data_IF_030925896562
#
_entry.id   IF_030925896562
#
_cell.length_a   1.000
_cell.length_b   1.000
_cell.length_c   1.000
_cell.angle_alpha   90.00
_cell.angle_beta   90.00
_cell.angle_gamma   90.00
#
_symmetry.space_group_name_H-M   'P 1'
#
loop_
_entity.id
_entity.type
_entity.pdbx_description
1 polymer ?
#
# COMPACT_ATOMS: atom_id res chain seq x y z
N UNK A 1 -0.37 3.67 33.42
CA UNK A 1 -0.96 4.68 32.77
C UNK A 1 -1.78 3.87 31.67
N UNK A 2 -3.06 4.58 32.05
CA UNK A 2 -3.93 3.87 31.10
C UNK A 2 -4.12 4.05 29.24
N UNK A 3 -4.04 2.92 28.84
CA UNK A 3 -3.66 3.09 27.18
C UNK A 3 -5.28 4.08 26.26
N UNK A 4 -5.28 4.72 25.83
CA UNK A 4 -6.27 5.48 25.61
C UNK A 4 -7.71 4.11 25.31
N UNK A 5 -8.66 4.62 24.85
CA UNK A 5 -9.62 3.33 25.13
C UNK A 5 -9.55 2.68 23.62
N UNK A 6 -8.96 3.43 22.62
CA UNK A 6 -8.66 2.73 21.19
C UNK A 6 -7.57 1.86 20.99
N UNK A 7 -6.92 1.58 22.23
CA UNK A 7 -5.88 0.86 22.82
C UNK A 7 -6.37 -0.29 23.35
N UNK A 8 -7.85 -0.66 23.90
CA UNK A 8 -8.37 -1.33 24.77
C UNK A 8 -8.63 -2.36 24.04
N UNK A 9 -8.88 -2.99 23.18
CA UNK A 9 -9.44 -4.29 22.62
C UNK A 9 -8.62 -4.09 21.25
N UNK A 10 -7.40 -4.60 21.36
CA UNK A 10 -6.89 -4.96 19.95
C UNK A 10 -7.40 -6.09 19.18
N UNK A 11 -7.95 -6.91 19.72
CA UNK A 11 -8.50 -8.40 19.42
C UNK A 11 -9.46 -8.24 17.83
N UNK A 12 -10.34 -7.23 18.13
CA UNK A 12 -11.63 -6.83 17.04
C UNK A 12 -10.70 -6.12 15.85
N UNK A 13 -9.94 -5.53 15.77
CA UNK A 13 -9.08 -5.11 14.42
C UNK A 13 -8.91 -5.66 13.42
N UNK A 14 -8.15 -6.89 13.82
CA UNK A 14 -7.29 -8.36 12.94
C UNK A 14 -8.16 -9.47 11.90
N UNK A 15 -9.40 -8.97 12.48
CA UNK A 15 -10.32 -10.42 12.09
C UNK A 15 -10.70 -10.02 10.60
N UNK A 16 -10.34 -9.38 10.11
CA UNK A 16 -10.94 -9.38 8.56
C UNK A 16 -9.76 -10.15 7.61
N UNK A 17 -8.92 -10.25 8.25
CA UNK A 17 -7.74 -11.50 7.28
C UNK A 17 -7.60 -12.73 7.88
N UNK A 18 -8.63 -13.10 7.48
CA UNK A 18 -9.64 -14.73 7.73
C UNK A 18 -8.82 -15.77 6.29
N UNK A 19 -9.29 -16.81 6.74
CA UNK A 19 -9.25 -17.92 5.34
C UNK A 19 -9.80 -16.92 3.80
N UNK A 20 -10.91 -16.63 3.83
CA UNK A 20 -11.39 -16.24 3.27
C UNK A 20 -10.80 -15.25 2.20
N UNK A 21 -10.22 -14.20 3.11
CA UNK A 21 -9.63 -12.81 3.11
C UNK A 21 -8.25 -13.40 2.20
N UNK A 22 -7.86 -14.21 2.73
CA UNK A 22 -6.09 -15.42 2.24
C UNK A 22 -6.57 -15.25 0.80
N UNK A 23 -7.86 -16.33 0.87
CA UNK A 23 -8.29 -16.98 -0.41
C UNK A 23 -8.85 -15.88 -1.53
N UNK A 24 -8.98 -14.50 -1.30
CA UNK A 24 -9.16 -13.74 -1.97
C UNK A 24 -7.93 -12.86 -2.92
N UNK A 25 -6.96 -12.82 -1.74
CA UNK A 25 -5.76 -12.80 -2.03
C UNK A 25 -5.09 -13.07 -3.17
N UNK A 26 -4.89 -14.33 -3.01
CA UNK A 26 -4.85 -15.39 -3.61
C UNK A 26 -5.32 -15.05 -5.45
N UNK A 27 -6.66 -15.41 -5.11
CA UNK A 27 -7.48 -15.12 -6.35
C UNK A 27 -7.21 -13.70 -7.36
N UNK A 28 -6.92 -13.04 -6.82
CA UNK A 28 -7.23 -11.20 -7.08
C UNK A 28 -5.63 -10.81 -7.59
N UNK A 29 -4.64 -12.07 -7.25
CA UNK A 29 -2.96 -11.89 -7.67
C UNK A 29 -2.87 -12.53 -8.98
N UNK A 30 -3.66 -13.28 -9.15
CA UNK A 30 -3.41 -14.35 -10.58
C UNK A 30 -4.31 -13.13 -11.17
N UNK A 31 -5.19 -12.49 -11.38
CA UNK A 31 -5.27 -11.77 -12.16
C UNK A 31 -4.40 -10.21 -12.73
N UNK A 32 -3.38 -10.36 -11.74
CA UNK A 32 -2.61 -8.92 -12.55
C UNK A 32 -1.57 -9.99 -13.11
N UNK A 33 -1.34 -10.77 -13.33
CA UNK A 33 -0.78 -11.87 -13.96
C UNK A 33 -1.04 -12.32 -15.75
N UNK A 34 -2.56 -11.74 -15.49
CA UNK A 34 -3.28 -11.62 -17.03
C UNK A 34 -3.37 -10.46 -18.44
N UNK A 35 -3.16 -10.57 -19.29
CA UNK A 35 -3.46 -9.58 -20.19
C UNK A 35 -4.73 -8.99 -19.71
N UNK A 36 -4.94 -7.47 -19.62
CA UNK A 36 -5.89 -6.90 -19.68
C UNK A 36 -6.86 -6.29 -20.75
N UNK A 37 -8.00 -5.94 -20.85
CA UNK A 37 -8.37 -4.98 -21.90
C UNK A 37 -8.02 -4.11 -22.09
N UNK A 38 -8.17 -3.06 -22.81
CA UNK A 38 -7.47 -1.52 -23.18
C UNK A 38 -8.70 -1.61 -22.23
N UNK A 39 -8.61 -0.37 -21.09
CA UNK A 39 -9.14 0.25 -20.21
C UNK A 39 -10.02 1.44 -20.35
N UNK A 40 -11.61 1.51 -20.27
CA UNK A 40 -12.15 2.54 -20.21
C UNK A 40 -11.44 4.15 -20.12
N UNK A 41 -11.37 5.24 -21.07
CA UNK A 41 -10.71 6.65 -20.27
C UNK A 41 -11.14 7.01 -19.03
N UNK A 42 -12.48 6.86 -19.15
CA UNK A 42 -12.53 7.67 -17.62
C UNK A 42 -12.19 7.17 -16.41
N UNK A 43 -12.22 5.84 -16.42
CA UNK A 43 -11.94 4.50 -15.60
C UNK A 43 -10.03 4.72 -15.39
N UNK A 44 -9.20 5.31 -16.61
CA UNK A 44 -8.28 4.92 -16.24
C UNK A 44 -7.61 6.45 -15.83
N UNK A 45 -8.47 7.52 -16.30
CA UNK A 45 -8.47 9.28 -15.33
C UNK A 45 -8.36 9.14 -14.24
N UNK A 46 -9.98 8.86 -13.59
CA UNK A 46 -10.00 8.50 -12.00
C UNK A 46 -8.97 7.47 -11.57
N UNK A 47 -8.31 6.70 -11.94
CA UNK A 47 -7.27 6.09 -10.90
C UNK A 47 -6.06 6.65 -11.19
N UNK A 48 -5.81 7.20 -12.23
CA UNK A 48 -4.86 7.72 -12.34
C UNK A 48 -4.50 9.72 -11.12
N UNK A 49 -5.50 9.92 -11.51
CA UNK A 49 -6.01 10.67 -10.30
C UNK A 49 -5.89 10.32 -9.15
N UNK A 50 -6.41 8.88 -8.47
CA UNK A 50 -6.54 8.90 -7.41
C UNK A 50 -4.81 8.35 -7.22
N UNK A 51 -4.26 7.60 -7.76
CA UNK A 51 -2.70 7.49 -7.39
C UNK A 51 -1.84 8.79 -7.12
N UNK A 52 -2.28 9.49 -8.19
CA UNK A 52 -1.04 10.94 -8.10
C UNK A 52 -1.43 11.27 -6.58
N UNK A 53 -2.73 11.87 -6.46
CA UNK A 53 -3.01 11.83 -4.55
C UNK A 53 -2.61 11.33 -3.96
N UNK A 54 -2.85 9.90 -3.86
CA UNK A 54 -1.93 8.59 -3.15
C UNK A 54 -0.25 9.35 -2.62
N UNK A 55 0.40 9.34 -3.75
CA UNK A 55 1.49 9.40 -3.94
C UNK A 55 2.02 10.88 -3.49
N UNK A 56 0.90 12.22 -3.56
CA UNK A 56 1.45 13.39 -3.15
C UNK A 56 1.23 13.68 -1.96
N UNK A 57 0.39 13.04 -1.37
CA UNK A 57 0.15 12.59 0.35
C UNK A 57 1.16 11.86 0.69
N UNK A 58 2.18 11.23 0.73
CA UNK A 58 2.93 10.30 1.30
C UNK A 58 4.42 11.41 0.97
N UNK A 59 4.51 11.68 -0.03
CA UNK A 59 5.90 12.58 -0.44
C UNK A 59 5.58 13.95 0.34
N UNK A 60 4.06 14.80 0.99
CA UNK A 60 4.35 15.69 1.55
C UNK A 60 3.76 15.22 3.05
N UNK A 61 4.45 14.02 3.27
CA UNK A 61 3.99 13.42 4.67
C UNK A 61 2.80 13.74 5.53
N UNK A 62 1.81 14.07 4.67
CA UNK A 62 0.05 14.16 5.06
C UNK A 62 0.00 12.19 5.17
N UNK A 63 0.36 11.90 6.13
CA UNK A 63 -0.09 10.03 6.27
C UNK A 63 -1.05 10.01 7.27
N UNK A 64 -2.01 11.04 7.75
CA UNK A 64 -3.36 11.07 8.26
C UNK A 64 -4.40 11.06 6.86
N UNK A 65 -3.98 11.54 6.16
CA UNK A 65 -4.89 12.05 5.06
C UNK A 65 -4.92 10.56 3.76
N UNK A 66 -3.40 10.06 3.92
CA UNK A 66 -3.09 9.16 3.32
C UNK A 66 -3.86 7.94 3.79
N UNK A 67 -3.95 7.74 5.10
CA UNK A 67 -4.75 6.81 6.00
C UNK A 67 -6.35 6.43 5.58
N UNK A 68 -6.33 7.67 5.34
CA UNK A 68 -8.17 7.77 5.05
C UNK A 68 -8.30 7.48 3.52
N UNK A 69 -7.47 7.14 2.77
CA UNK A 69 -7.74 6.62 1.43
C UNK A 69 -7.72 5.29 1.73
N UNK A 70 -7.44 4.47 2.70
CA UNK A 70 -7.87 2.98 3.07
C UNK A 70 -9.62 2.62 3.62
N UNK A 71 -9.64 1.44 3.33
CA UNK A 71 -11.26 0.74 3.42
C UNK A 71 -10.49 0.84 4.61
N UNK A 72 -11.86 -0.06 5.64
CA UNK A 72 -11.89 -0.65 7.33
C UNK A 72 -10.59 -1.73 7.57
N UNK A 73 -11.29 -2.97 6.05
CA UNK A 73 -10.85 -4.41 5.61
C UNK A 73 -9.83 -4.03 4.90
N UNK A 74 -9.02 -3.18 4.83
CA UNK A 74 -7.61 -2.99 4.06
C UNK A 74 -6.56 -3.45 4.88
N UNK A 75 -5.27 -4.01 3.24
CA UNK A 75 -4.23 -4.32 3.40
C UNK A 75 -3.23 -3.51 2.61
N UNK A 76 -1.82 -3.27 3.61
CA UNK A 76 -0.75 -2.68 2.91
C UNK A 76 0.11 -3.81 2.88
N UNK A 77 0.47 -4.17 1.81
CA UNK A 77 1.55 -5.20 1.52
C UNK A 77 2.75 -4.98 0.93
N UNK A 78 4.12 -5.40 1.58
CA UNK A 78 5.44 -5.25 0.51
C UNK A 78 5.82 -6.94 0.53
N UNK A 79 5.83 -7.66 -0.19
CA UNK A 79 6.04 -8.83 0.13
C UNK A 79 7.74 -8.87 -0.41
N UNK A 80 8.51 -9.79 0.28
CA UNK A 80 9.64 -10.16 -0.13
C UNK A 80 9.82 -10.98 -1.35
N UNK A 81 8.84 -11.84 -1.63
CA UNK A 81 9.29 -12.57 -2.67
C UNK A 81 8.23 -12.12 -4.18
N UNK A 82 9.33 -11.60 -5.00
CA UNK A 82 9.00 -11.94 -6.27
C UNK A 82 7.52 -11.99 -6.90
N UNK A 83 6.33 -11.00 -7.42
CA UNK A 83 5.46 -11.31 -8.00
C UNK A 83 4.41 -10.93 -6.26
N UNK A 84 4.76 -11.34 -5.41
CA UNK A 84 3.73 -11.30 -4.02
C UNK A 84 3.49 -12.79 -3.43
N UNK A 85 4.28 -13.98 -4.20
CA UNK A 85 4.15 -15.11 -3.11
C UNK A 85 2.99 -15.65 -2.74
N UNK A 86 3.49 -16.99 -1.77
CA UNK A 86 1.97 -16.95 -0.84
C UNK A 86 2.08 -16.30 0.31
N UNK A 87 1.12 -15.72 0.66
CA UNK A 87 0.81 -14.39 1.31
C UNK A 87 0.64 -15.09 3.31
N UNK A 88 0.34 -16.61 2.76
CA UNK A 88 0.40 -17.14 4.11
C UNK A 88 1.48 -17.12 5.12
N UNK A 89 2.32 -17.84 3.95
CA UNK A 89 3.47 -18.64 4.35
C UNK A 89 4.88 -17.74 3.75
N UNK A 90 4.95 -16.86 3.48
CA UNK A 90 5.77 -16.37 2.64
C UNK A 90 5.95 -14.87 3.53
N UNK A 91 7.21 -14.80 3.64
CA UNK A 91 7.93 -13.17 4.87
C UNK A 91 7.49 -12.30 3.82
N UNK A 92 7.28 -11.12 4.28
CA UNK A 92 6.57 -9.90 3.73
C UNK A 92 7.57 -8.58 4.50
N UNK A 93 8.24 -7.53 3.56
CA UNK A 93 8.67 -6.76 4.67
C UNK A 93 7.20 -5.77 5.67
N UNK A 94 5.92 -5.58 5.08
CA UNK A 94 4.81 -5.05 5.41
C UNK A 94 3.92 -6.14 5.20
N UNK A 95 3.28 -6.44 6.20
CA UNK A 95 1.52 -7.18 6.25
C UNK A 95 0.95 -6.91 6.88
N UNK A 96 0.15 -5.52 7.07
CA UNK A 96 -0.56 -4.39 7.73
C UNK A 96 -1.82 -4.30 7.80
N UNK A 97 -2.27 -4.73 8.01
CA UNK A 97 -4.29 -4.65 8.27
C UNK A 97 -4.28 -3.33 9.03
N UNK A 98 -5.80 -2.94 9.07
CA UNK A 98 -5.75 -1.49 9.12
C UNK A 98 -5.55 -0.85 11.07
N UNK A 99 -5.37 -1.89 11.32
CA UNK A 99 -4.52 -1.40 12.73
C UNK A 99 -2.98 -1.56 12.68
N UNK A 100 -2.20 -2.21 12.03
CA UNK A 100 -0.98 -2.02 11.93
C UNK A 100 -0.60 -0.51 11.25
N UNK A 101 -1.18 -0.37 10.33
CA UNK A 101 -1.04 0.71 9.35
C UNK A 101 -1.29 1.61 10.18
N UNK A 102 -2.52 1.97 11.02
CA UNK A 102 -2.47 3.01 12.06
C UNK A 102 -1.31 3.55 13.09
N UNK A 103 -1.04 1.92 13.15
CA UNK A 103 0.14 2.67 14.21
C UNK A 103 1.57 2.38 13.74
N UNK A 104 1.79 2.41 12.37
CA UNK A 104 2.90 2.95 11.32
C UNK A 104 2.84 3.84 11.03
N UNK A 105 1.13 4.47 10.59
CA UNK A 105 0.72 6.49 10.64
C UNK A 105 1.32 7.12 12.04
N UNK A 106 0.72 6.19 12.96
CA UNK A 106 1.67 7.05 14.62
C UNK A 106 2.39 7.05 14.63
N UNK A 107 3.74 5.95 14.29
CA UNK A 107 5.26 6.52 14.59
C UNK A 107 5.84 7.39 13.40
N UNK A 108 5.27 7.03 12.37
CA UNK A 108 5.86 8.15 11.30
C UNK A 108 5.65 9.91 11.26
N UNK A 109 4.37 10.48 12.62
CA UNK A 109 4.27 11.28 13.01
C UNK A 109 4.72 11.72 13.89
N UNK A 110 4.48 10.66 14.89
CA UNK A 110 5.19 11.32 16.73
C UNK A 110 6.64 11.50 16.54
N UNK A 111 7.43 11.03 15.31
CA UNK A 111 8.75 10.86 15.61
C UNK A 111 9.65 9.84 16.43
N UNK A 112 8.89 9.09 16.73
CA UNK A 112 9.22 8.02 17.95
C UNK A 112 9.46 6.66 16.62
N UNK A 113 9.57 6.98 15.47
CA UNK A 113 9.95 6.07 14.75
C UNK A 113 11.61 6.23 14.59
N UNK A 114 12.83 6.03 15.49
CA UNK A 114 13.79 6.46 15.37
C UNK A 114 14.96 6.39 13.89
N UNK A 115 14.29 4.95 13.57
CA UNK A 115 15.03 4.54 12.04
C UNK A 115 14.41 5.64 10.72
N UNK A 116 13.74 6.46 11.56
CA UNK A 116 13.07 7.67 10.47
C UNK A 116 13.53 9.53 11.09
N UNK A 117 14.32 8.84 12.11
CA UNK A 117 15.30 10.49 12.31
C UNK A 117 16.75 10.58 11.84
N UNK A 118 16.68 11.62 10.93
CA UNK A 118 16.13 12.44 10.16
C UNK A 118 15.04 11.94 9.11
N UNK A 119 14.05 12.39 8.83
CA UNK A 119 12.88 11.77 8.50
C UNK A 119 12.93 11.93 7.10
N UNK A 120 12.68 10.82 6.40
CA UNK A 120 13.11 10.59 4.76
C UNK A 120 12.29 12.09 3.57
N UNK A 121 12.89 12.43 2.97
CA UNK A 121 12.22 13.39 2.21
C UNK A 121 11.94 12.73 0.13
N UNK A 122 10.79 12.24 0.27
CA UNK A 122 10.73 11.20 -0.91
C UNK A 122 10.35 12.12 -2.37
N UNK A 123 10.18 11.45 -3.57
CA UNK A 123 9.49 11.68 -4.62
C UNK A 123 9.31 10.94 -5.81
N UNK A 124 7.82 10.62 -5.66
CA UNK A 124 7.36 9.28 -6.59
C UNK A 124 7.17 9.52 -7.96
N UNK A 125 7.29 9.19 -8.56
CA UNK A 125 7.10 8.79 -10.09
C UNK A 125 6.08 7.89 -10.38
N UNK A 126 4.78 7.70 -10.76
CA UNK A 126 3.92 6.81 -11.29
C UNK A 126 3.72 6.57 -12.76
N UNK A 127 4.04 5.84 -13.00
CA UNK A 127 3.70 5.69 -14.53
C UNK A 127 2.93 4.37 -15.30
N UNK A 128 2.33 4.00 -16.17
CA UNK A 128 2.12 2.95 -16.24
C UNK A 128 0.99 2.33 -15.84
N UNK A 129 0.32 2.94 -15.63
CA UNK A 129 -1.38 2.91 -15.38
C UNK A 129 -2.62 2.11 -16.16
N UNK A 130 -2.66 1.05 -15.47
CA UNK A 130 -3.86 0.29 -16.25
C UNK A 130 -4.47 -0.42 -15.26
N UNK A 131 -6.21 -0.90 -15.88
CA UNK A 131 -7.11 -0.87 -14.73
C UNK A 131 -7.97 -2.12 -15.84
N UNK A 132 -8.32 -2.76 -14.47
CA UNK A 132 -9.32 -3.59 -14.76
C UNK A 132 -10.89 -3.39 -14.02
N UNK A 133 -11.69 -3.32 -14.60
CA UNK A 133 -12.85 -3.36 -13.92
C UNK A 133 -13.38 -4.79 -13.42
N UNK A 134 -13.61 -4.71 -12.39
CA UNK A 134 -14.35 -5.74 -11.85
C UNK A 134 -16.06 -6.15 -10.95
N UNK A 135 -17.03 -6.93 -11.02
CA UNK A 135 -18.17 -6.57 -10.13
C UNK A 135 -18.03 -5.53 -9.23
N UNK A 136 -19.00 -5.44 -8.72
CA UNK A 136 -19.60 -4.78 -7.22
C UNK A 136 -18.68 -3.85 -7.13
N UNK A 137 -18.87 -2.30 -7.84
CA UNK A 137 -17.98 -1.30 -8.14
C UNK A 137 -16.42 -1.58 -7.40
N UNK A 138 -15.62 -2.29 -7.57
CA UNK A 138 -14.20 -2.39 -7.72
C UNK A 138 -13.93 -2.70 -8.85
N UNK A 139 -12.61 -2.41 -8.74
CA UNK A 139 -11.06 -2.13 -9.53
C UNK A 139 -9.88 -2.57 -9.12
N UNK A 140 -9.15 -3.38 -10.17
CA UNK A 140 -7.88 -3.77 -10.02
C UNK A 140 -6.93 -2.49 -11.01
N UNK A 141 -6.17 -1.85 -10.57
CA UNK A 141 -5.07 -1.03 -10.94
C UNK A 141 -3.46 -1.49 -10.51
N UNK A 142 -2.72 -1.87 -11.71
CA UNK A 142 -1.92 -1.59 -11.73
C UNK A 142 -0.80 -0.10 -12.41
N UNK A 143 0.14 -0.37 -11.67
CA UNK A 143 1.24 1.00 -12.43
C UNK A 143 2.81 0.65 -11.84
N UNK A 144 3.79 1.50 -12.80
CA UNK A 144 4.89 1.12 -11.99
C UNK A 144 5.58 2.59 -11.06
N UNK A 145 6.26 2.02 -10.60
CA UNK A 145 6.69 3.19 -9.37
C UNK A 145 8.44 3.92 -9.57
N UNK A 146 8.60 4.71 -9.34
CA UNK A 146 10.29 4.95 -9.07
C UNK A 146 10.36 6.35 -7.96
N UNK A 147 11.28 5.69 -6.78
CA UNK A 147 10.61 6.92 -5.15
C UNK A 147 12.23 6.73 -5.30
N UNK A 148 11.95 8.53 -5.36
CA UNK A 148 14.17 8.71 -4.87
C UNK A 148 13.81 8.84 -3.58
N UNK A 149 14.70 8.78 -2.77
CA UNK A 149 14.39 9.12 -1.28
C UNK A 149 15.59 9.85 -0.84
N UNK A 150 15.99 10.62 -0.08
CA UNK A 150 16.81 11.52 0.50
C UNK A 150 16.48 11.47 1.93
N UNK A 151 17.57 11.05 2.47
CA UNK A 151 17.93 10.81 3.82
C UNK A 151 19.47 10.59 4.08
N UNK A 152 19.97 11.62 5.92
CA UNK A 152 20.65 11.60 6.36
C UNK A 152 22.24 11.82 5.32
N UNK A 153 22.10 12.95 4.28
CA UNK A 153 22.89 12.50 3.10
C UNK A 153 23.41 11.86 2.43
N UNK A 154 22.16 10.88 2.06
CA UNK A 154 22.53 9.73 1.41
C UNK A 154 20.86 9.84 0.34
N UNK A 155 21.25 9.65 -1.27
CA UNK A 155 20.12 9.04 -1.60
C UNK A 155 19.67 7.78 -2.32
N UNK A 156 18.87 7.19 -2.09
CA UNK A 156 18.30 5.73 -2.32
C UNK A 156 17.35 5.91 -3.76
N UNK A 157 17.37 4.75 -4.66
CA UNK A 157 16.58 4.76 -5.52
C UNK A 157 15.53 3.80 -5.58
N UNK A 158 14.44 3.78 -4.93
CA UNK A 158 13.50 2.24 -5.44
C UNK A 158 12.54 2.20 -6.72
N UNK A 159 12.54 0.99 -7.29
CA UNK A 159 11.94 1.05 -8.39
C UNK A 159 11.13 -0.40 -8.09
N UNK A 160 9.98 -0.39 -8.52
CA UNK A 160 8.85 -1.06 -8.92
C UNK A 160 7.39 -1.52 -9.35
N UNK A 161 6.48 -1.83 -8.97
CA UNK A 161 4.97 -1.64 -9.79
C UNK A 161 3.83 -2.00 -8.03
N UNK A 162 2.79 -1.10 -8.46
CA UNK A 162 1.96 -1.05 -7.68
C UNK A 162 1.16 -2.26 -7.73
N UNK A 163 0.41 -3.17 -7.19
CA UNK A 163 -0.93 -3.67 -7.17
C UNK A 163 -1.98 -3.40 -6.17
N UNK A 164 -3.03 -2.33 -6.69
CA UNK A 164 -4.17 -2.32 -6.51
C UNK A 164 -5.09 -2.45 -6.38
N UNK A 165 -5.86 -3.17 -5.16
CA UNK A 165 -7.68 -3.45 -5.12
C UNK A 165 -8.05 -2.14 -4.68
N UNK A 166 -8.97 -1.43 -5.65
CA UNK A 166 -10.31 -0.46 -5.21
C UNK A 166 -11.22 -0.95 -4.95
N UNK A 167 -11.89 -0.07 -4.24
CA UNK A 167 -13.63 -0.17 -3.87
C UNK A 167 -13.98 1.02 -3.66
N UNK A 168 -15.76 0.77 -4.03
CA UNK A 168 -16.14 2.39 -3.79
C UNK A 168 -17.22 2.29 -2.80
N UNK A 169 -16.86 3.41 -2.28
CA UNK A 169 -18.02 3.68 -1.12
C UNK A 169 -18.55 5.06 -1.63
N UNK A 170 -19.72 5.44 -0.46
CA UNK A 170 -20.25 6.89 -0.93
C UNK A 170 -19.28 7.71 -0.73
N UNK A 171 -18.33 7.38 -0.32
CA UNK A 171 -17.58 9.04 -0.47
C UNK A 171 -16.50 8.60 -1.82
N UNK A 172 -16.69 7.55 -2.08
CA UNK A 172 -15.76 7.62 -3.45
C UNK A 172 -14.84 6.41 -3.11
N UNK A 173 -13.59 6.44 -3.89
CA UNK A 173 -12.50 5.29 -4.33
C UNK A 173 -12.25 5.11 -2.83
N UNK A 174 -11.65 3.92 -2.65
CA UNK A 174 -10.82 3.48 -1.15
C UNK A 174 -10.05 2.36 -1.50
N UNK A 175 -8.76 2.43 -0.88
CA UNK A 175 -7.75 1.19 -1.07
C UNK A 175 -8.09 0.15 -0.18
N UNK A 176 -8.54 -1.43 -0.46
CA UNK A 176 -8.87 -2.55 0.14
C UNK A 176 -7.24 -3.48 0.21
N UNK A 177 -6.91 -3.30 -0.97
CA UNK A 177 -5.57 -3.46 -1.17
C UNK A 177 -4.47 -3.11 -1.62
N UNK A 178 -3.29 -2.14 -0.88
CA UNK A 178 -2.28 -2.13 -1.74
C UNK A 178 -0.81 -2.89 -1.88
N UNK A 179 -0.64 -3.39 -2.68
CA UNK A 179 0.68 -4.37 -2.97
C UNK A 179 1.53 -3.45 -3.50
N UNK A 180 2.84 -3.26 -3.05
CA UNK A 180 4.15 -2.85 -3.47
C UNK A 180 5.24 -3.60 -3.90
N UNK A 181 5.72 -4.02 -4.97
CA UNK A 181 6.77 -5.04 -5.54
C UNK A 181 7.70 -4.47 -5.80
N UNK A 182 8.48 -4.66 -5.33
CA UNK A 182 9.94 -4.08 -5.57
C UNK A 182 10.54 -5.04 -6.32
N UNK A 183 11.51 -4.31 -7.49
CA UNK A 183 11.89 -5.37 -8.35
C UNK A 183 13.49 -6.19 -7.66
N UNK A 184 13.90 -5.61 -6.81
CA UNK A 184 15.36 -6.18 -5.80
C UNK A 184 14.61 -6.39 -4.54
N UNK A 185 13.21 -6.63 -4.47
CA UNK A 185 12.58 -7.29 -3.23
C UNK A 185 12.76 -8.54 -2.18
N UNK A 186 13.97 -9.46 -3.01
CA UNK A 186 15.15 -10.42 -2.19
C UNK A 186 16.42 -10.34 -2.35
N UNK A 187 16.65 -8.65 -2.02
CA UNK A 187 18.24 -8.54 -1.90
C UNK A 187 17.95 -7.91 -0.87
N UNK A 188 19.17 -7.90 -0.15
CA UNK A 188 19.17 -7.36 0.83
C UNK A 188 19.41 -5.68 1.00
N UNK A 189 18.15 -5.29 2.43
CA UNK A 189 17.88 -4.02 2.13
C UNK A 189 18.27 -3.44 4.17
N UNK A 190 18.92 -2.18 3.97
CA UNK A 190 19.19 -1.98 5.47
C UNK A 190 18.36 -1.16 6.36
N UNK A 191 17.36 -1.24 5.74
CA UNK A 191 16.20 -0.33 5.93
C UNK A 191 15.41 0.55 4.77
N UNK A 192 14.02 -0.48 5.27
CA UNK A 192 12.96 -0.85 4.40
C UNK A 192 11.95 0.43 5.69
N UNK A 193 11.91 1.79 6.05
CA UNK A 193 11.21 2.12 6.75
C UNK A 193 10.50 3.34 6.00
N UNK A 194 10.69 3.56 4.66
CA UNK A 194 9.54 4.80 4.01
C UNK A 194 8.35 3.68 4.13
N UNK A 195 7.23 4.74 3.40
CA UNK A 195 5.77 4.27 2.50
C UNK A 195 6.17 3.99 1.51
N UNK A 196 5.71 2.61 0.63
CA UNK A 196 5.30 2.72 -0.42
C UNK A 196 4.04 3.36 -1.19
#
# INVERSE_FOLDING_TARGET
>A
MKLPDQYADTSSWSYHIDEDYYAELVRIRALFDEDWPEPDPAALHEATTFLTREARLIDEGRFNNWLELFSDDCLYWVPVTSGGGEPRTEVSYAFDDRRRLTDRVYWLRTGLAYSQIPASRTRRLISNVDVLELAQESRLVRSNFVIYEFRAGVTKVYAGWYAHTLVKIEQGWRIKVKRANLIDSEQYHENLTLVF
#
